data_IF_740475446893
#
_entry.id   IF_740475446893
#
_cell.length_a   1.000
_cell.length_b   1.000
_cell.length_c   1.000
_cell.angle_alpha   90.00
_cell.angle_beta   90.00
_cell.angle_gamma   90.00
#
_symmetry.space_group_name_H-M   'P 1'
#
loop_
_entity.id
_entity.type
_entity.pdbx_description
1 polymer ?
#
# COMPACT_ATOMS: atom_id res chain seq x y z
N UNK A 1 10.41 -3.48 10.08
CA UNK A 1 9.27 -3.51 9.71
C UNK A 1 8.44 -4.82 9.47
N UNK A 2 8.11 -5.21 10.74
CA UNK A 2 7.31 -6.53 10.86
C UNK A 2 6.36 -7.31 9.75
N UNK A 3 6.24 -6.79 8.59
CA UNK A 3 5.41 -7.07 7.39
C UNK A 3 6.63 -7.52 5.97
N UNK A 4 7.61 -7.23 5.95
CA UNK A 4 8.97 -7.52 5.44
C UNK A 4 9.03 -7.38 4.03
N UNK A 5 8.63 -6.07 3.68
CA UNK A 5 8.16 -5.57 2.07
C UNK A 5 9.01 -4.45 1.97
N UNK A 6 10.34 -5.28 1.42
CA UNK A 6 11.43 -4.44 1.02
C UNK A 6 11.42 -4.28 -0.53
N UNK A 7 12.14 -3.95 -1.16
CA UNK A 7 12.13 -3.89 -2.74
C UNK A 7 12.80 -5.24 -3.32
N UNK A 8 13.66 -5.66 -2.43
CA UNK A 8 14.16 -7.03 -3.41
C UNK A 8 13.40 -7.96 -2.71
N UNK A 9 11.93 -8.36 -1.98
CA UNK A 9 10.53 -9.13 -1.61
C UNK A 9 10.26 -8.85 -3.11
N UNK A 10 9.13 -10.27 -2.90
CA UNK A 10 7.99 -10.62 -3.91
C UNK A 10 7.34 -10.18 -3.32
N UNK A 11 6.52 -9.41 -4.45
CA UNK A 11 5.35 -8.56 -4.02
C UNK A 11 4.12 -9.17 -3.41
N UNK A 12 3.19 -8.82 -2.52
CA UNK A 12 2.25 -9.00 -1.52
C UNK A 12 0.98 -8.70 -2.05
N UNK A 13 -0.04 -9.03 -1.90
CA UNK A 13 -1.23 -8.54 -2.00
C UNK A 13 -2.04 -7.38 -1.15
N UNK A 14 -2.45 -6.23 -1.68
CA UNK A 14 -2.89 -5.35 -1.12
C UNK A 14 -3.72 -5.11 -0.04
N UNK A 15 -4.18 -6.22 0.04
CA UNK A 15 -5.30 -6.63 1.25
C UNK A 15 -4.32 -6.87 2.27
N UNK A 16 -3.27 -7.71 2.13
CA UNK A 16 -2.84 -7.89 3.52
C UNK A 16 -1.96 -6.54 4.41
N UNK A 17 -1.14 -5.62 3.42
CA UNK A 17 -1.04 -4.58 4.02
C UNK A 17 -1.71 -3.54 4.40
N UNK A 18 -3.11 -3.33 3.74
CA UNK A 18 -4.28 -2.76 4.33
C UNK A 18 -4.74 -3.09 5.86
N UNK A 19 -5.15 -4.60 5.39
CA UNK A 19 -5.50 -5.34 6.92
C UNK A 19 -4.84 -5.14 7.94
N UNK A 20 -3.03 -5.55 7.41
CA UNK A 20 -1.87 -5.02 8.92
C UNK A 20 -2.10 -3.67 9.64
N UNK A 21 -2.78 -2.49 8.83
CA UNK A 21 -2.72 -1.12 8.99
C UNK A 21 -4.41 -1.12 9.93
N UNK A 22 -4.63 -1.41 9.31
CA UNK A 22 -6.63 -1.91 10.10
C UNK A 22 -6.23 -1.99 11.55
N UNK A 23 -5.50 -3.48 11.46
CA UNK A 23 -5.68 -4.35 12.69
C UNK A 23 -4.31 -3.37 13.93
N UNK A 24 -3.62 -2.65 13.96
CA UNK A 24 -2.58 -2.24 14.55
C UNK A 24 -2.64 -0.85 14.67
N UNK A 25 -3.17 -0.02 13.68
CA UNK A 25 -2.64 0.94 13.79
C UNK A 25 -3.56 2.48 13.42
N UNK A 26 -5.12 1.86 12.70
CA UNK A 26 -5.70 2.52 11.71
C UNK A 26 -7.07 1.53 12.18
N UNK A 27 -8.17 1.65 12.89
CA UNK A 27 -8.98 0.55 13.52
C UNK A 27 -10.62 1.53 13.02
N UNK A 28 -10.19 2.02 11.69
CA UNK A 28 -11.32 2.93 10.86
C UNK A 28 -11.87 1.75 9.59
N UNK A 29 -12.36 2.41 8.71
CA UNK A 29 -12.95 1.68 7.82
C UNK A 29 -11.86 1.85 6.30
N UNK A 30 -11.71 0.77 5.86
CA UNK A 30 -10.28 0.56 4.69
C UNK A 30 -10.21 1.39 3.75
N UNK A 31 -11.02 1.65 3.22
CA UNK A 31 -11.32 2.96 2.01
C UNK A 31 -10.18 3.88 1.76
N UNK A 32 -9.89 4.73 3.08
CA UNK A 32 -8.93 5.78 3.46
C UNK A 32 -7.36 4.49 3.39
N UNK A 33 -7.33 3.82 4.21
CA UNK A 33 -6.06 3.36 3.86
C UNK A 33 -5.38 2.71 2.69
N UNK A 34 -6.37 1.92 1.72
CA UNK A 34 -6.67 1.64 0.47
C UNK A 34 -6.38 2.50 -0.67
N UNK A 35 -7.02 4.03 -0.79
CA UNK A 35 -6.67 4.92 -1.14
C UNK A 35 -5.55 5.89 -1.18
N UNK A 36 -4.93 5.76 0.08
CA UNK A 36 -3.77 6.47 0.42
C UNK A 36 -2.43 5.54 -0.07
N UNK A 37 -2.94 4.22 -0.19
CA UNK A 37 -1.82 3.07 -1.18
C UNK A 37 -1.84 3.60 -2.20
N UNK A 38 -3.26 3.39 -3.39
CA UNK A 38 -3.01 4.03 -4.62
C UNK A 38 -2.54 4.89 -4.84
N UNK A 39 -2.77 6.16 -3.99
CA UNK A 39 -2.11 7.73 -4.22
C UNK A 39 -0.61 7.25 -4.18
N UNK A 40 -0.24 6.69 -3.35
CA UNK A 40 1.23 6.82 -3.34
C UNK A 40 2.19 5.83 -4.21
N UNK A 41 1.26 5.17 -5.42
CA UNK A 41 1.88 4.07 -6.22
C UNK A 41 1.52 4.81 -7.39
N UNK A 42 0.86 6.06 -7.82
CA UNK A 42 0.54 7.06 -8.80
C UNK A 42 2.16 7.84 -9.20
N UNK A 43 2.78 7.45 -10.67
CA UNK A 43 3.67 8.19 -11.28
C UNK A 43 2.99 9.53 -11.39
N UNK A 44 2.11 9.65 -11.60
CA UNK A 44 1.56 10.87 -12.40
C UNK A 44 1.10 11.69 -11.19
N UNK A 45 1.00 11.03 -9.68
CA UNK A 45 0.17 12.00 -8.79
C UNK A 45 1.47 12.34 -7.55
N UNK A 46 2.32 11.37 -7.81
CA UNK A 46 4.04 11.75 -7.10
C UNK A 46 5.39 11.49 -8.31
N UNK A 47 6.07 12.30 -7.93
CA UNK A 47 7.46 12.87 -8.18
C UNK A 47 8.23 11.03 -8.05
N UNK A 48 8.25 10.84 -6.81
CA UNK A 48 8.71 9.99 -6.38
C UNK A 48 7.81 9.08 -6.01
N UNK A 49 7.28 8.06 -6.58
CA UNK A 49 6.52 7.21 -5.65
C UNK A 49 7.13 6.45 -4.90
N UNK A 50 6.20 5.82 -3.19
CA UNK A 50 6.74 5.57 -2.43
C UNK A 50 6.29 4.29 -2.35
N UNK A 51 5.58 3.61 -3.04
CA UNK A 51 4.82 2.37 -3.40
C UNK A 51 4.75 1.77 -4.65
N UNK A 52 5.63 0.66 -4.49
CA UNK A 52 5.65 -0.44 -6.08
C UNK A 52 4.22 -1.25 -5.80
N UNK A 53 3.62 -1.18 -7.19
CA UNK A 53 2.28 -0.86 -7.53
C UNK A 53 2.41 -2.34 -8.37
N UNK A 54 1.94 -3.18 -8.48
CA UNK A 54 1.61 -4.11 -10.00
C UNK A 54 0.38 -4.14 -9.80
N UNK A 55 -0.67 -4.20 -11.35
CA UNK A 55 -2.25 -4.11 -11.51
C UNK A 55 -2.90 -2.84 -12.01
N UNK A 56 -3.62 -3.30 -11.84
CA UNK A 56 -4.32 -1.70 -12.52
C UNK A 56 -4.30 -0.83 -11.14
N UNK A 57 -3.58 0.48 -11.41
CA UNK A 57 -3.75 1.70 -10.11
C UNK A 57 -4.46 2.68 -10.90
N UNK A 58 -5.54 2.72 -11.06
CA UNK A 58 -5.72 3.65 -12.27
C UNK A 58 -6.14 3.46 -13.83
#
# INVERSE_FOLDING_TARGET
SELGLNASAKFKKSARTVGDVLGKYHPHGDIACYEAMVLMAHPFSYRYPLVDGQGNWG
#
